data_IF_299397685095
#
_entry.id   IF_299397685095
#
_cell.length_a   1.000
_cell.length_b   1.000
_cell.length_c   1.000
_cell.angle_alpha   90.00
_cell.angle_beta   90.00
_cell.angle_gamma   90.00
#
_symmetry.space_group_name_H-M   'P 1'
#
loop_
_entity.id
_entity.type
_entity.pdbx_description
1 polymer ?
#
# COMPACT_ATOMS: atom_id res chain seq x y z
N UNK A 1 40.43 -31.54 6.18
CA UNK A 1 39.67 -30.54 6.06
C UNK A 1 38.96 -29.16 6.19
N UNK A 2 38.58 -28.46 5.22
CA UNK A 2 38.65 -27.22 5.47
C UNK A 2 37.67 -26.83 6.61
N UNK A 3 37.35 -26.21 7.23
CA UNK A 3 36.70 -26.09 8.55
C UNK A 3 36.20 -24.48 7.93
N UNK A 4 35.92 -24.09 6.74
CA UNK A 4 35.91 -23.12 6.53
C UNK A 4 34.11 -22.92 5.47
N UNK A 5 33.57 -24.05 5.05
CA UNK A 5 32.50 -24.09 4.83
C UNK A 5 31.30 -24.43 5.30
N UNK A 6 31.59 -25.16 6.18
CA UNK A 6 31.00 -25.55 7.15
C UNK A 6 30.77 -24.49 8.77
N UNK A 7 31.64 -23.57 8.89
CA UNK A 7 31.33 -22.13 9.62
C UNK A 7 30.41 -21.38 8.60
N UNK A 8 30.18 -21.12 7.48
CA UNK A 8 29.82 -20.33 6.51
C UNK A 8 28.10 -20.75 6.32
N UNK A 9 28.22 -22.33 6.24
CA UNK A 9 26.80 -22.80 6.34
C UNK A 9 26.06 -22.10 7.70
N UNK A 10 26.87 -22.74 8.83
CA UNK A 10 26.18 -22.23 10.25
C UNK A 10 26.02 -20.74 10.29
N UNK A 11 26.67 -19.98 9.65
CA UNK A 11 26.59 -18.43 9.95
C UNK A 11 25.37 -17.72 9.29
N UNK A 12 24.88 -19.20 7.86
CA UNK A 12 24.19 -18.52 7.09
C UNK A 12 22.59 -19.11 7.84
N UNK A 13 22.76 -20.12 8.62
CA UNK A 13 21.41 -20.69 8.93
C UNK A 13 21.13 -19.46 10.38
N UNK A 14 22.17 -19.27 11.32
CA UNK A 14 21.87 -18.07 12.05
C UNK A 14 21.49 -17.34 11.69
N UNK A 15 21.49 -16.35 10.36
CA UNK A 15 21.10 -15.13 10.04
C UNK A 15 19.56 -15.54 9.66
N UNK A 16 19.57 -16.33 9.00
CA UNK A 16 18.41 -16.94 8.90
C UNK A 16 16.89 -17.11 9.42
N UNK A 17 17.50 -18.03 10.56
CA UNK A 17 16.74 -17.79 11.93
C UNK A 17 16.60 -16.63 12.41
N UNK A 18 17.41 -16.12 12.98
CA UNK A 18 17.53 -14.11 13.16
C UNK A 18 16.50 -13.92 12.18
N UNK A 19 16.34 -13.61 10.96
CA UNK A 19 15.64 -12.78 9.76
C UNK A 19 14.07 -13.74 10.39
N UNK A 20 14.17 -14.78 10.51
CA UNK A 20 12.28 -15.30 10.49
C UNK A 20 11.57 -14.91 11.61
N UNK A 21 12.72 -14.82 12.63
CA UNK A 21 12.17 -14.33 14.59
C UNK A 21 11.78 -12.48 14.22
N UNK A 22 12.60 -12.20 13.61
CA UNK A 22 12.29 -10.55 13.04
C UNK A 22 11.45 -10.31 12.41
N UNK A 23 10.90 -10.74 11.60
CA UNK A 23 9.90 -10.80 10.15
C UNK A 23 8.73 -11.45 10.93
N UNK A 24 8.70 -12.60 11.99
CA UNK A 24 7.37 -12.74 12.88
C UNK A 24 6.50 -11.48 13.56
N UNK A 25 7.96 -10.80 14.19
CA UNK A 25 7.88 -9.48 15.11
C UNK A 25 7.25 -8.24 14.44
N UNK A 26 8.02 -8.25 13.17
CA UNK A 26 7.75 -7.05 12.50
C UNK A 26 6.40 -6.90 11.78
N UNK A 27 5.95 -7.86 10.91
CA UNK A 27 5.05 -8.27 10.81
C UNK A 27 3.52 -8.85 10.85
N UNK A 28 3.78 -9.41 12.64
CA UNK A 28 2.94 -9.29 13.64
C UNK A 28 1.42 -8.59 13.16
N UNK A 29 1.60 -7.02 13.40
CA UNK A 29 0.38 -5.86 13.14
C UNK A 29 -0.01 -5.59 11.96
N UNK A 30 0.72 -6.07 10.83
CA UNK A 30 0.53 -5.76 9.23
C UNK A 30 -0.77 -6.46 9.02
N UNK A 31 -1.93 -5.58 8.44
CA UNK A 31 -3.04 -6.20 7.34
C UNK A 31 -2.25 -6.01 6.04
N UNK A 32 -2.40 -6.83 5.90
CA UNK A 32 -2.28 -7.47 4.29
C UNK A 32 -3.09 -6.55 3.27
N UNK A 33 -3.12 -5.38 2.67
CA UNK A 33 -3.95 -4.68 2.00
C UNK A 33 -2.76 -5.01 0.18
N UNK A 34 -3.82 -5.55 -0.57
CA UNK A 34 -3.74 -5.20 -1.70
C UNK A 34 -4.56 -4.96 -3.07
N UNK A 35 -4.20 -4.33 -4.03
CA UNK A 35 -4.93 -3.63 -4.93
C UNK A 35 -4.54 -4.32 -6.52
N UNK A 36 -5.81 -4.80 -7.32
CA UNK A 36 -5.79 -5.48 -8.41
C UNK A 36 -5.96 -4.02 -9.38
N UNK A 37 -5.26 -4.72 -10.66
CA UNK A 37 -5.92 -3.44 -11.77
C UNK A 37 -7.21 -2.90 -11.63
N UNK A 38 -7.93 -2.33 -12.04
CA UNK A 38 -9.53 -1.68 -12.47
C UNK A 38 -10.03 -1.56 -10.94
N UNK A 39 -9.72 -2.33 -9.32
CA UNK A 39 -10.05 -1.58 -8.70
C UNK A 39 -10.74 -0.23 -7.90
N UNK A 40 -11.79 -0.16 -7.27
CA UNK A 40 -12.06 1.23 -7.29
C UNK A 40 -11.50 1.09 -5.78
N UNK A 41 -10.83 2.50 -5.52
CA UNK A 41 -9.90 2.74 -4.21
C UNK A 41 -10.19 4.35 -3.86
N UNK A 42 -10.36 4.10 -2.40
CA UNK A 42 -10.23 5.78 -1.56
C UNK A 42 -8.84 6.28 -1.92
N UNK A 43 -8.71 7.50 -2.15
CA UNK A 43 -7.36 7.83 -2.10
C UNK A 43 -7.27 9.40 -1.08
N UNK A 44 -6.63 9.64 -0.39
CA UNK A 44 -6.52 10.53 0.41
C UNK A 44 -6.39 11.91 -0.19
N UNK A 45 -6.45 13.02 0.10
CA UNK A 45 -6.59 13.99 -0.82
C UNK A 45 -6.08 15.24 0.32
N UNK A 46 -5.36 16.37 -0.57
CA UNK A 46 -4.44 17.34 0.94
C UNK A 46 -4.93 18.62 0.04
N UNK A 47 -6.12 19.32 0.14
CA UNK A 47 -7.04 20.39 -0.25
C UNK A 47 -6.30 21.82 0.43
N UNK A 48 -5.89 22.92 0.13
CA UNK A 48 -5.60 23.74 0.55
C UNK A 48 -6.60 24.86 0.82
N UNK A 49 -6.62 25.28 1.73
CA UNK A 49 -7.84 26.30 1.76
C UNK A 49 -7.30 27.40 0.88
N UNK A 50 -8.95 28.23 0.36
CA UNK A 50 -8.59 29.26 -0.88
C UNK A 50 -9.40 30.48 -0.28
N UNK A 51 -9.23 31.25 0.59
CA UNK A 51 -10.09 32.40 1.11
C UNK A 51 -10.52 33.37 0.33
N UNK A 52 -9.86 33.44 -1.27
CA UNK A 52 -10.35 34.12 -2.33
C UNK A 52 -11.35 33.24 -3.55
N UNK A 53 -11.47 32.31 -3.12
CA UNK A 53 -12.28 31.30 -3.67
C UNK A 53 -13.81 30.81 -2.43
N UNK A 54 -13.86 31.84 -1.13
CA UNK A 54 -14.39 31.01 -0.16
C UNK A 54 -14.50 29.48 -0.05
N UNK A 55 -13.13 28.96 0.17
CA UNK A 55 -13.10 27.28 0.08
C UNK A 55 -12.31 26.91 1.26
N UNK A 56 -12.75 26.38 2.26
CA UNK A 56 -11.99 26.12 3.46
C UNK A 56 -11.35 24.29 3.03
N UNK A 57 -10.51 24.11 3.17
CA UNK A 57 -10.09 22.74 2.81
C UNK A 57 -10.11 22.02 4.18
N UNK A 58 -10.53 22.64 5.06
CA UNK A 58 -11.44 21.75 6.20
C UNK A 58 -12.78 20.70 6.41
N UNK A 59 -13.17 21.90 5.11
CA UNK A 59 -14.89 21.11 5.06
C UNK A 59 -14.05 20.14 3.60
N UNK A 60 -13.95 20.16 2.88
CA UNK A 60 -12.99 19.40 1.97
C UNK A 60 -13.18 17.84 2.35
N UNK A 61 -13.47 17.02 1.11
CA UNK A 61 -13.70 15.90 1.25
C UNK A 61 -11.98 15.23 1.68
N UNK A 62 -12.00 14.42 2.49
CA UNK A 62 -10.73 13.71 3.01
C UNK A 62 -9.97 12.77 1.77
N UNK A 63 -11.07 11.72 0.95
CA UNK A 63 -11.33 10.92 0.34
C UNK A 63 -11.71 10.89 -0.47
N UNK A 64 -11.16 10.77 -1.73
CA UNK A 64 -11.65 10.73 -3.08
C UNK A 64 -12.17 9.33 -3.93
N UNK A 65 -12.86 8.76 -4.45
CA UNK A 65 -12.72 7.50 -5.98
C UNK A 65 -11.48 7.82 -6.71
N UNK A 66 -10.86 6.84 -6.48
CA UNK A 66 -9.93 6.73 -8.04
C UNK A 66 -10.08 5.09 -8.70
N UNK A 67 -9.24 4.53 -9.30
CA UNK A 67 -9.19 3.59 -9.93
C UNK A 67 -7.79 3.22 -10.41
N UNK A 68 -7.52 2.17 -9.70
CA UNK A 68 -6.54 1.03 -10.16
C UNK A 68 -5.86 1.01 -11.55
N UNK A 69 -4.85 1.73 -11.92
CA UNK A 69 -4.26 1.39 -13.52
C UNK A 69 -3.17 0.97 -14.03
N UNK A 70 -2.55 0.48 -12.89
CA UNK A 70 -1.49 0.07 -12.69
C UNK A 70 -0.75 -0.12 -11.42
N UNK A 71 -0.20 -2.00 -11.13
CA UNK A 71 0.63 -2.12 -9.80
C UNK A 71 1.65 -1.98 -10.38
N UNK A 72 2.30 -0.85 -9.75
CA UNK A 72 3.95 -0.60 -9.99
C UNK A 72 5.00 -1.43 -8.80
N UNK A 73 4.17 -1.17 -7.77
CA UNK A 73 4.75 -2.44 -6.72
C UNK A 73 3.93 -2.95 -5.14
N UNK A 74 4.14 -3.80 -4.44
CA UNK A 74 3.39 -4.20 -3.68
C UNK A 74 2.63 -2.62 -2.83
N UNK A 75 3.74 -1.81 -2.97
CA UNK A 75 3.28 -0.81 -1.86
C UNK A 75 3.02 0.90 -2.90
N UNK A 76 3.02 0.61 -4.42
CA UNK A 76 2.88 1.85 -5.21
C UNK A 76 1.96 1.20 -6.04
N UNK A 77 0.91 2.11 -6.57
CA UNK A 77 0.10 1.95 -7.61
C UNK A 77 -0.16 2.79 -8.18
N UNK A 78 -0.59 3.01 -9.54
CA UNK A 78 -0.67 4.13 -10.07
C UNK A 78 -2.28 4.53 -10.71
N UNK A 79 -2.99 5.62 -10.43
CA UNK A 79 -4.37 6.04 -10.28
C UNK A 79 -4.92 6.68 -11.86
N UNK A 80 -6.02 6.44 -12.00
CA UNK A 80 -6.88 7.65 -12.42
C UNK A 80 -7.98 8.51 -11.45
N UNK A 81 -8.37 9.39 -11.79
CA UNK A 81 -9.82 9.38 -11.23
C UNK A 81 -10.82 8.69 -11.94
N UNK A 82 -12.36 9.48 -11.65
CA UNK A 82 -13.53 8.47 -12.38
C UNK A 82 -13.85 9.30 -13.47
N UNK A 83 -13.23 9.85 -13.86
CA UNK A 83 -13.35 10.63 -15.11
C UNK A 83 -12.14 10.31 -16.58
N UNK A 84 -11.32 9.59 -15.95
CA UNK A 84 -10.05 8.73 -16.69
C UNK A 84 -8.90 9.76 -16.89
N UNK A 85 -8.79 10.89 -15.69
CA UNK A 85 -7.44 11.97 -15.69
C UNK A 85 -6.28 11.09 -14.55
N UNK A 86 -5.28 10.82 -15.40
CA UNK A 86 -4.21 10.38 -14.19
C UNK A 86 -4.24 11.13 -13.05
N UNK A 87 -3.93 10.33 -12.14
CA UNK A 87 -3.60 11.37 -10.58
C UNK A 87 -2.00 10.85 -10.36
N UNK A 88 -2.12 9.96 -11.04
CA UNK A 88 0.29 9.48 -11.01
C UNK A 88 0.06 8.31 -10.31
N UNK A 89 1.18 8.18 -9.63
CA UNK A 89 1.60 6.89 -8.33
C UNK A 89 1.67 7.48 -7.00
N UNK A 90 0.80 6.47 -6.11
CA UNK A 90 0.04 6.75 -5.21
C UNK A 90 0.85 5.47 -3.55
N UNK A 91 1.40 6.00 -3.00
CA UNK A 91 1.59 4.80 -1.89
C UNK A 91 0.57 3.90 -1.26
N UNK A 92 0.31 2.85 -0.75
CA UNK A 92 -0.56 2.01 -0.49
C UNK A 92 -1.11 2.56 0.88
N UNK A 93 -0.69 3.26 1.52
CA UNK A 93 -1.25 4.09 2.79
C UNK A 93 -2.07 5.15 2.80
N UNK A 94 -2.08 5.43 1.58
CA UNK A 94 -2.94 6.73 1.35
C UNK A 94 -3.99 6.21 0.38
N UNK A 95 -4.08 5.06 0.46
CA UNK A 95 -5.61 4.20 -0.30
C UNK A 95 -5.97 3.63 0.53
N UNK A 96 -7.35 3.34 0.31
CA UNK A 96 -8.50 2.73 1.22
C UNK A 96 -8.97 2.17 -0.04
N UNK A 97 -9.34 1.05 0.56
CA UNK A 97 -10.56 -0.40 0.10
C UNK A 97 -11.88 0.22 -0.16
N UNK A 98 -12.55 0.02 -1.71
CA UNK A 98 -14.18 0.19 -1.61
C UNK A 98 -15.06 -0.33 -0.40
N UNK A 99 -15.66 -0.13 -0.02
CA UNK A 99 -16.52 -0.79 1.09
C UNK A 99 -17.27 -1.85 0.36
N UNK A 100 -17.83 -1.89 -1.38
CA UNK A 100 -18.98 -2.59 -1.19
C UNK A 100 -17.90 -3.95 -1.98
N UNK A 101 -16.37 -3.67 -2.05
CA UNK A 101 -15.74 -5.27 -2.74
C UNK A 101 -15.28 -5.92 -2.08
N UNK A 102 -16.30 -6.01 -0.21
CA UNK A 102 -15.55 -7.01 0.69
C UNK A 102 -16.82 -8.11 0.46
N UNK A 103 -17.64 -8.37 -0.48
CA UNK A 103 -18.82 -9.34 -0.22
C UNK A 103 -18.06 -10.56 -1.37
N UNK A 104 -17.40 -10.40 -2.11
CA UNK A 104 -17.24 -11.47 -2.69
C UNK A 104 -16.29 -12.45 -3.14
N UNK A 105 -14.63 -12.24 -2.22
CA UNK A 105 -13.56 -12.58 -1.77
C UNK A 105 -13.58 -14.17 -0.97
N UNK A 106 -14.59 -14.65 -0.66
CA UNK A 106 -14.70 -15.46 0.45
C UNK A 106 -16.02 -16.55 0.18
N UNK A 107 -15.96 -16.72 -1.49
CA UNK A 107 -16.62 -18.04 -1.59
C UNK A 107 -15.80 -18.53 -2.73
#
# INVERSE_FOLDING_TARGET
MSKLPEIYSEVKERLHRSYEQNAKQYNLRKRPLRFELGDTVWKRTHYLSDASKGFSGKLAPKYIPCRVTQVISPVVYELVDMYGQPLGRWHIKDLKPNQCDFEEKDL
#
